data_IF_550138599012
#
_entry.id   IF_550138599012
#
_cell.length_a   1.000
_cell.length_b   1.000
_cell.length_c   1.000
_cell.angle_alpha   90.00
_cell.angle_beta   90.00
_cell.angle_gamma   90.00
#
_symmetry.space_group_name_H-M   'P 1'
#
loop_
_entity.id
_entity.type
_entity.pdbx_description
1 polymer ?
#
# COMPACT_ATOMS: atom_id res chain seq x y z
N UNK A 1 -14.39 -32.70 -6.08
CA UNK A 1 -14.84 -32.71 -4.83
C UNK A 1 -14.32 -33.00 -3.58
N UNK A 2 -12.82 -33.32 -3.51
CA UNK A 2 -11.71 -32.88 -2.25
C UNK A 2 -11.52 -31.72 -1.89
N UNK A 3 -11.46 -30.48 -2.91
CA UNK A 3 -11.46 -29.02 -2.31
C UNK A 3 -12.68 -28.10 -1.82
N UNK A 4 -14.47 -29.22 -1.54
CA UNK A 4 -15.45 -28.22 -1.26
C UNK A 4 -16.00 -29.39 -0.14
N UNK A 5 -15.97 -30.71 0.19
CA UNK A 5 -16.00 -31.26 1.25
C UNK A 5 -15.97 -30.95 2.50
N UNK A 6 -14.58 -30.04 2.54
CA UNK A 6 -14.43 -29.47 4.07
C UNK A 6 -14.61 -28.36 3.97
N UNK A 7 -15.82 -27.56 2.89
CA UNK A 7 -16.26 -26.21 3.11
C UNK A 7 -17.95 -26.45 2.91
N UNK A 8 -18.64 -27.39 2.52
CA UNK A 8 -19.47 -27.50 2.08
C UNK A 8 -20.86 -28.80 1.79
N UNK A 9 -21.56 -28.46 2.16
CA UNK A 9 -22.08 -29.83 2.51
C UNK A 9 -22.51 -30.53 0.64
N UNK A 10 -22.11 -31.68 0.84
CA UNK A 10 -22.09 -32.40 -0.77
C UNK A 10 -23.23 -33.16 -0.60
N UNK A 11 -24.08 -32.91 -1.15
CA UNK A 11 -24.81 -34.11 -2.17
C UNK A 11 -24.65 -34.58 -3.28
N UNK A 12 -24.38 -35.90 -3.76
CA UNK A 12 -24.02 -36.30 -5.07
C UNK A 12 -25.64 -36.93 -6.07
N UNK A 13 -25.72 -36.63 -6.87
CA UNK A 13 -26.66 -36.57 -7.98
C UNK A 13 -26.05 -37.17 -9.11
N UNK A 14 -27.08 -38.17 -9.97
CA UNK A 14 -26.78 -38.88 -11.20
C UNK A 14 -27.74 -37.68 -12.05
N UNK A 15 -27.19 -36.54 -12.80
CA UNK A 15 -28.73 -36.13 -13.55
C UNK A 15 -28.78 -37.44 -15.04
N UNK A 16 -29.67 -36.71 -15.63
CA UNK A 16 -30.38 -37.09 -17.06
C UNK A 16 -30.49 -38.92 -16.78
N UNK A 17 -30.61 -39.48 -15.35
CA UNK A 17 -30.76 -41.22 -15.13
C UNK A 17 -31.55 -41.69 -15.59
N UNK A 18 -32.81 -41.33 -16.71
CA UNK A 18 -33.22 -41.48 -17.81
C UNK A 18 -32.63 -42.06 -18.97
N UNK A 19 -31.64 -41.90 -19.06
CA UNK A 19 -30.60 -43.05 -20.01
C UNK A 19 -29.45 -43.70 -19.39
N UNK A 20 -29.97 -44.28 -18.17
CA UNK A 20 -29.26 -45.24 -17.72
C UNK A 20 -29.83 -46.37 -17.67
N UNK A 21 -30.11 -47.43 -17.39
CA UNK A 21 -30.92 -48.73 -17.45
C UNK A 21 -30.73 -49.17 -16.10
N UNK A 22 -31.90 -49.86 -15.39
CA UNK A 22 -31.89 -49.90 -13.70
C UNK A 22 -31.12 -50.83 -13.48
N UNK A 23 -30.60 -51.48 -14.39
CA UNK A 23 -28.99 -52.68 -13.78
C UNK A 23 -27.86 -51.81 -13.65
N UNK A 24 -28.04 -51.37 -14.71
CA UNK A 24 -26.71 -50.13 -14.90
C UNK A 24 -26.54 -49.38 -14.13
N UNK A 25 -27.75 -48.72 -13.40
CA UNK A 25 -27.65 -47.75 -12.68
C UNK A 25 -27.16 -48.03 -11.09
N UNK A 26 -27.23 -49.19 -11.14
CA UNK A 26 -27.11 -49.66 -9.63
C UNK A 26 -25.75 -50.18 -9.28
N UNK A 27 -25.02 -50.41 -10.30
CA UNK A 27 -23.81 -50.61 -10.43
C UNK A 27 -23.40 -49.24 -10.67
N UNK A 28 -23.51 -48.20 -10.91
CA UNK A 28 -23.23 -47.20 -10.98
C UNK A 28 -23.21 -46.30 -9.90
N UNK A 29 -24.62 -46.36 -9.16
CA UNK A 29 -24.43 -45.67 -7.81
C UNK A 29 -23.32 -46.41 -6.95
N UNK A 30 -22.92 -48.13 -6.92
CA UNK A 30 -21.78 -48.69 -6.13
C UNK A 30 -21.02 -48.38 -6.46
N UNK A 31 -20.73 -47.98 -8.10
CA UNK A 31 -18.86 -47.97 -7.96
C UNK A 31 -18.56 -46.22 -7.77
N UNK A 32 -19.72 -45.12 -7.94
CA UNK A 32 -19.33 -43.78 -6.96
C UNK A 32 -19.09 -44.05 -5.90
N UNK A 33 -20.08 -44.72 -5.01
CA UNK A 33 -20.00 -44.58 -3.68
C UNK A 33 -18.21 -44.92 -3.52
N UNK A 34 -18.18 -46.15 -3.82
CA UNK A 34 -16.28 -46.81 -3.98
C UNK A 34 -15.85 -45.80 -4.30
N UNK A 35 -16.16 -44.88 -5.41
CA UNK A 35 -14.83 -43.71 -5.73
C UNK A 35 -14.32 -42.84 -4.50
N UNK A 36 -15.51 -42.71 -4.08
CA UNK A 36 -15.79 -41.34 -3.46
C UNK A 36 -15.39 -41.71 -1.38
N UNK A 37 -15.64 -42.88 -1.10
CA UNK A 37 -15.37 -43.68 -0.37
C UNK A 37 -13.48 -43.95 -0.38
N UNK A 38 -12.72 -44.62 -1.53
CA UNK A 38 -11.65 -44.48 -1.31
C UNK A 38 -10.39 -43.28 -1.56
N UNK A 39 -11.50 -42.37 -2.54
CA UNK A 39 -10.84 -41.22 -2.01
C UNK A 39 -10.82 -39.99 -0.83
N UNK A 40 -11.76 -40.26 0.24
CA UNK A 40 -11.61 -39.78 1.26
C UNK A 40 -12.77 -38.71 0.86
N UNK A 41 -13.49 -38.62 -0.22
CA UNK A 41 -14.53 -37.17 -0.14
C UNK A 41 -15.60 -37.46 0.80
N UNK A 42 -15.68 -36.42 1.60
CA UNK A 42 -16.80 -36.35 2.91
C UNK A 42 -18.21 -35.97 2.27
N UNK A 43 -19.09 -36.76 1.59
CA UNK A 43 -20.39 -36.30 1.64
C UNK A 43 -21.52 -36.04 2.75
N UNK A 44 -23.09 -35.28 2.34
CA UNK A 44 -23.21 -34.90 3.81
C UNK A 44 -24.24 -36.47 3.53
N UNK A 45 -24.25 -36.62 4.96
CA UNK A 45 -25.39 -38.05 5.32
C UNK A 45 -26.07 -37.43 5.98
N UNK A 46 -27.36 -37.88 6.29
CA UNK A 46 -27.95 -37.53 7.49
C UNK A 46 -28.65 -38.02 8.76
N UNK A 47 -28.65 -37.60 9.40
CA UNK A 47 -28.57 -37.70 10.99
C UNK A 47 -29.92 -38.74 11.29
N UNK A 48 -28.90 -39.72 12.04
CA UNK A 48 -29.66 -40.22 12.25
C UNK A 48 -30.19 -40.73 14.12
N UNK A 49 -29.77 -39.75 14.38
CA UNK A 49 -29.62 -39.69 16.19
C UNK A 49 -31.30 -39.03 16.65
N UNK A 50 -32.12 -38.59 15.30
CA UNK A 50 -33.79 -38.76 15.85
C UNK A 50 -34.33 -40.03 16.06
N UNK A 51 -34.41 -40.40 16.84
CA UNK A 51 -35.90 -41.36 16.84
C UNK A 51 -36.93 -41.51 16.24
N UNK A 52 -37.67 -39.99 15.97
CA UNK A 52 -38.59 -40.36 15.17
C UNK A 52 -38.60 -40.12 13.37
N UNK A 53 -37.18 -40.15 13.04
CA UNK A 53 -36.82 -39.81 11.69
C UNK A 53 -35.68 -40.65 11.71
N UNK A 54 -34.85 -41.20 12.34
CA UNK A 54 -33.70 -41.89 12.04
C UNK A 54 -34.07 -43.40 10.82
N UNK A 55 -35.13 -44.26 10.79
CA UNK A 55 -35.78 -44.88 9.50
C UNK A 55 -35.65 -44.41 8.68
N UNK A 56 -36.49 -43.22 8.21
CA UNK A 56 -36.05 -42.52 6.91
C UNK A 56 -35.16 -41.81 6.55
N UNK A 57 -34.34 -41.43 7.23
CA UNK A 57 -33.26 -40.67 7.12
C UNK A 57 -32.14 -41.94 6.81
N UNK A 58 -31.90 -43.22 7.18
CA UNK A 58 -31.47 -44.47 7.20
C UNK A 58 -32.03 -44.74 5.75
N UNK A 59 -32.89 -45.31 5.30
CA UNK A 59 -33.35 -45.64 4.22
C UNK A 59 -32.86 -44.39 2.92
N UNK A 60 -32.74 -43.13 3.22
CA UNK A 60 -32.68 -41.76 2.62
C UNK A 60 -30.94 -41.56 1.59
N UNK A 61 -30.33 -42.14 3.20
CA UNK A 61 -28.82 -42.74 3.11
C UNK A 61 -28.95 -43.48 1.87
N UNK A 62 -29.32 -44.57 1.74
CA UNK A 62 -29.26 -45.46 0.57
C UNK A 62 -29.51 -45.83 -0.68
N UNK A 63 -30.09 -44.14 -0.66
CA UNK A 63 -30.48 -43.73 -1.94
C UNK A 63 -29.06 -43.15 -2.71
N UNK A 64 -28.62 -42.58 -1.94
CA UNK A 64 -26.85 -41.17 -2.73
C UNK A 64 -26.25 -42.49 -3.51
N UNK A 65 -25.78 -42.02 -4.78
CA UNK A 65 -26.28 -40.56 -5.33
C UNK A 65 -27.75 -41.20 -6.01
N UNK A 66 -28.29 -39.83 -5.70
CA UNK A 66 -29.92 -39.93 -6.23
C UNK A 66 -29.93 -39.90 -8.19
N UNK A 67 -30.80 -40.62 -8.35
CA UNK A 67 -30.60 -40.33 -9.89
C UNK A 67 -31.81 -39.79 -10.04
N UNK A 68 -31.64 -38.35 -10.91
CA UNK A 68 -32.66 -37.58 -11.25
C UNK A 68 -32.47 -37.28 -12.74
N UNK A 69 -34.71 -36.95 -13.25
CA UNK A 69 -34.78 -36.78 -14.03
C UNK A 69 -35.15 -34.99 -13.60
N UNK A 70 -35.09 -34.03 -14.72
CA UNK A 70 -35.50 -32.97 -14.64
C UNK A 70 -36.66 -33.00 -15.73
N UNK A 71 -37.44 -31.89 -15.49
CA UNK A 71 -38.48 -31.63 -17.26
C UNK A 71 -39.24 -30.56 -16.46
N UNK A 72 -39.39 -29.76 -17.50
CA UNK A 72 -40.28 -27.97 -17.24
C UNK A 72 -41.38 -28.44 -17.73
N UNK A 73 -41.49 -29.52 -18.51
CA UNK A 73 -43.05 -29.59 -19.30
C UNK A 73 -43.75 -30.24 -18.87
N UNK A 74 -45.14 -30.00 -18.81
CA UNK A 74 -46.37 -30.49 -18.63
C UNK A 74 -47.49 -31.65 -19.48
N UNK A 75 -47.04 -32.96 -19.55
CA UNK A 75 -46.86 -34.31 -20.23
C UNK A 75 -48.65 -34.68 -19.88
N UNK A 76 -49.73 -34.30 -19.83
CA UNK A 76 -51.22 -34.56 -19.66
C UNK A 76 -50.92 -36.39 -19.80
N UNK A 77 -50.81 -37.60 -18.56
CA UNK A 77 -50.78 -38.57 -17.96
C UNK A 77 -52.22 -39.24 -17.99
N UNK A 78 -53.09 -39.58 -18.63
CA UNK A 78 -54.50 -40.19 -18.17
C UNK A 78 -54.99 -38.95 -18.18
N UNK A 79 -55.56 -38.55 -16.46
CA UNK A 79 -56.35 -37.15 -15.89
C UNK A 79 -55.63 -36.32 -15.31
N UNK A 80 -54.30 -36.30 -15.23
CA UNK A 80 -53.34 -35.19 -14.03
C UNK A 80 -52.48 -35.12 -15.40
N UNK A 81 -52.42 -33.36 -15.40
CA UNK A 81 -50.81 -33.10 -15.82
C UNK A 81 -49.64 -33.07 -14.62
N UNK A 82 -48.62 -33.92 -15.34
CA UNK A 82 -47.25 -34.31 -14.40
C UNK A 82 -45.98 -33.63 -15.32
N UNK A 83 -45.06 -33.27 -14.22
CA UNK A 83 -43.90 -32.94 -15.20
C UNK A 83 -43.32 -34.27 -15.41
N UNK A 84 -43.47 -34.56 -17.15
CA UNK A 84 -42.98 -35.52 -17.77
C UNK A 84 -41.42 -35.34 -18.80
N UNK A 85 -40.89 -36.09 -19.37
CA UNK A 85 -40.18 -35.95 -20.42
C UNK A 85 -40.61 -36.67 -21.72
N UNK A 86 -41.15 -36.45 -22.67
CA UNK A 86 -41.69 -37.62 -23.65
C UNK A 86 -40.75 -38.35 -24.76
N UNK A 87 -40.75 -39.12 -25.30
CA UNK A 87 -39.89 -39.80 -26.43
C UNK A 87 -40.41 -40.74 -27.11
N UNK A 88 -40.37 -41.15 -28.27
CA UNK A 88 -40.99 -41.63 -29.07
C UNK A 88 -41.70 -43.25 -28.50
N UNK A 89 -40.67 -43.90 -27.66
CA UNK A 89 -40.66 -44.92 -26.91
C UNK A 89 -41.58 -45.29 -25.61
N UNK A 90 -41.88 -43.98 -25.31
CA UNK A 90 -42.74 -43.37 -23.91
C UNK A 90 -42.38 -42.16 -23.19
N UNK A 91 -43.14 -42.15 -21.86
CA UNK A 91 -42.86 -41.00 -21.35
C UNK A 91 -42.55 -41.06 -19.72
N UNK A 92 -41.11 -40.25 -19.62
CA UNK A 92 -41.01 -40.68 -18.36
C UNK A 92 -41.10 -39.70 -17.09
N UNK A 93 -42.22 -39.91 -16.38
CA UNK A 93 -42.67 -38.88 -15.52
C UNK A 93 -41.46 -38.56 -14.21
N UNK A 94 -41.44 -37.74 -13.61
CA UNK A 94 -40.36 -36.87 -12.72
C UNK A 94 -40.94 -37.21 -11.76
N UNK A 95 -42.22 -37.12 -11.11
CA UNK A 95 -42.62 -36.99 -9.73
C UNK A 95 -43.01 -38.85 -9.51
N UNK A 96 -42.43 -39.44 -10.30
CA UNK A 96 -42.87 -40.96 -9.96
C UNK A 96 -41.45 -41.83 -10.13
N UNK A 97 -41.48 -41.86 -8.44
CA UNK A 97 -40.70 -42.77 -7.92
C UNK A 97 -40.24 -44.19 -8.34
N UNK A 98 -40.68 -44.78 -9.05
CA UNK A 98 -40.42 -46.32 -9.97
C UNK A 98 -39.56 -45.72 -11.35
N UNK A 99 -39.52 -44.77 -11.89
CA UNK A 99 -38.64 -43.85 -12.84
C UNK A 99 -37.37 -42.98 -12.49
N UNK A 100 -37.53 -42.25 -11.39
CA UNK A 100 -36.20 -41.50 -10.41
C UNK A 100 -36.96 -41.31 -9.19
N UNK A 101 -35.69 -40.99 -8.60
CA UNK A 101 -35.57 -40.51 -7.19
C UNK A 101 -35.52 -38.83 -6.78
N UNK A 102 -36.24 -38.37 -7.97
CA UNK A 102 -36.38 -36.83 -7.28
C UNK A 102 -37.33 -36.65 -6.36
N UNK A 103 -38.29 -37.33 -6.18
CA UNK A 103 -39.71 -37.41 -4.91
C UNK A 103 -38.46 -37.33 -3.59
N UNK A 104 -37.31 -38.14 -3.82
CA UNK A 104 -36.81 -38.91 -2.41
C UNK A 104 -36.13 -37.24 -1.79
N UNK A 105 -35.33 -36.92 -3.33
CA UNK A 105 -34.62 -35.97 -3.11
C UNK A 105 -35.11 -34.14 -2.57
N UNK A 106 -36.15 -34.18 -3.43
CA UNK A 106 -37.11 -32.82 -3.00
C UNK A 106 -37.61 -32.91 -1.30
N UNK A 107 -37.86 -34.12 -1.25
CA UNK A 107 -38.28 -33.85 0.27
C UNK A 107 -37.06 -34.09 1.37
N UNK A 108 -36.04 -35.05 1.45
CA UNK A 108 -34.67 -35.20 1.82
C UNK A 108 -34.12 -32.87 1.86
N UNK A 109 -34.37 -32.33 0.63
CA UNK A 109 -33.87 -30.81 0.67
C UNK A 109 -34.85 -29.88 1.30
N UNK A 110 -36.26 -30.10 1.13
CA UNK A 110 -37.03 -28.78 1.51
C UNK A 110 -37.35 -29.16 2.84
N UNK A 111 -38.19 -30.84 3.06
CA UNK A 111 -38.43 -30.42 4.38
C UNK A 111 -38.22 -31.39 5.38
N UNK A 112 -37.22 -32.26 5.24
CA UNK A 112 -37.36 -33.00 6.68
C UNK A 112 -35.29 -32.29 6.89
N UNK A 113 -34.68 -31.98 6.19
CA UNK A 113 -32.88 -31.96 6.47
C UNK A 113 -32.37 -30.71 6.34
N UNK A 114 -33.27 -29.65 6.11
CA UNK A 114 -32.76 -28.68 5.53
C UNK A 114 -32.26 -27.79 6.77
N UNK A 115 -33.04 -28.03 8.23
CA UNK A 115 -32.50 -27.18 9.54
C UNK A 115 -30.69 -27.74 9.91
N UNK A 116 -31.26 -28.77 9.77
CA UNK A 116 -29.42 -29.57 9.98
C UNK A 116 -28.16 -29.56 8.95
N UNK A 117 -28.76 -29.22 7.53
CA UNK A 117 -27.74 -28.75 6.62
C UNK A 117 -27.40 -27.65 7.06
N UNK A 118 -27.86 -25.89 7.73
CA UNK A 118 -28.03 -25.35 7.86
C UNK A 118 -27.02 -25.18 9.87
N UNK A 119 -27.05 -25.87 10.46
CA UNK A 119 -26.54 -26.17 11.73
C UNK A 119 -25.03 -27.13 11.01
N UNK A 120 -25.16 -28.19 10.47
CA UNK A 120 -23.58 -28.24 9.85
C UNK A 120 -22.47 -27.51 9.26
N UNK A 121 -23.69 -26.46 8.14
CA UNK A 121 -22.79 -25.38 7.77
C UNK A 121 -22.30 -24.13 8.60
N UNK A 122 -23.19 -24.31 9.94
CA UNK A 122 -22.93 -23.37 10.57
C UNK A 122 -21.22 -23.93 11.75
N UNK A 123 -22.02 -24.66 12.36
CA UNK A 123 -21.32 -25.33 13.88
C UNK A 123 -19.92 -26.20 12.58
N UNK A 124 -19.94 -26.56 11.84
CA UNK A 124 -18.50 -27.69 10.92
C UNK A 124 -17.88 -26.84 10.07
N UNK A 125 -18.70 -26.76 8.86
CA UNK A 125 -17.75 -25.50 7.83
C UNK A 125 -17.46 -24.00 8.05
N UNK A 126 -18.31 -23.26 8.87
CA UNK A 126 -18.12 -21.63 8.92
C UNK A 126 -17.16 -21.85 10.17
N UNK A 127 -16.98 -23.00 11.10
CA UNK A 127 -16.43 -22.63 12.24
C UNK A 127 -14.51 -23.14 11.29
N UNK A 128 -14.65 -24.15 11.05
CA UNK A 128 -13.48 -24.43 10.07
C UNK A 128 -13.07 -23.54 9.07
N UNK A 129 -13.52 -22.55 8.52
CA UNK A 129 -13.44 -21.14 7.98
C UNK A 129 -12.78 -20.26 8.87
N UNK A 130 -13.49 -19.83 9.97
CA UNK A 130 -13.65 -19.24 10.87
C UNK A 130 -12.12 -19.18 11.72
N UNK A 131 -11.79 -20.39 12.46
CA UNK A 131 -10.74 -20.90 12.86
C UNK A 131 -9.36 -20.34 11.71
N UNK A 132 -9.01 -20.99 10.42
CA UNK A 132 -8.19 -20.99 9.82
C UNK A 132 -8.21 -19.35 9.56
N UNK A 133 -9.50 -18.67 9.55
CA UNK A 133 -9.07 -17.18 9.20
C UNK A 133 -8.47 -16.37 10.33
N UNK A 134 -9.26 -16.48 11.44
CA UNK A 134 -8.06 -16.71 12.93
C UNK A 134 -6.59 -16.62 12.94
N UNK A 135 -6.33 -18.11 12.90
CA UNK A 135 -4.64 -18.21 12.42
C UNK A 135 -4.34 -17.29 11.57
N UNK A 136 -5.13 -17.23 10.32
CA UNK A 136 -4.24 -16.15 9.14
C UNK A 136 -4.29 -14.67 9.74
N UNK A 137 -5.46 -14.36 10.72
CA UNK A 137 -5.09 -13.25 11.22
C UNK A 137 -4.06 -12.61 12.43
N UNK A 138 -3.53 -14.23 12.61
CA UNK A 138 -2.46 -13.95 14.10
C UNK A 138 -3.03 -14.59 15.13
N UNK A 139 -4.16 -14.88 15.68
CA UNK A 139 -4.74 -15.09 17.11
C UNK A 139 -4.60 -17.04 16.82
N UNK A 140 -3.74 -16.96 17.65
CA UNK A 140 -3.85 -18.72 18.13
C UNK A 140 -4.19 -18.94 19.22
N UNK A 141 -5.17 -20.06 19.47
CA UNK A 141 -5.75 -20.73 20.51
C UNK A 141 -4.19 -21.10 21.28
N UNK A 142 -3.06 -20.83 20.95
CA UNK A 142 -2.24 -21.76 21.83
C UNK A 142 -0.52 -20.54 21.39
N UNK A 143 0.10 -20.58 22.14
CA UNK A 143 1.21 -19.93 22.21
C UNK A 143 2.26 -20.69 21.99
N UNK A 144 3.62 -20.40 21.75
CA UNK A 144 5.10 -20.84 21.25
C UNK A 144 5.69 -22.33 22.11
N UNK A 145 4.78 -22.24 23.44
CA UNK A 145 4.81 -23.38 24.43
C UNK A 145 3.59 -24.39 24.38
N UNK A 146 2.99 -24.02 23.43
CA UNK A 146 1.99 -25.00 23.25
C UNK A 146 0.44 -25.26 24.27
N UNK A 147 0.65 -24.21 25.17
CA UNK A 147 -0.72 -23.57 26.38
C UNK A 147 -1.46 -23.02 25.65
N UNK A 148 -2.78 -22.88 26.22
CA UNK A 148 -3.90 -22.36 25.92
C UNK A 148 -4.24 -21.24 25.74
N UNK A 149 -4.31 -20.18 25.07
CA UNK A 149 -3.91 -19.40 24.92
C UNK A 149 -5.33 -18.29 25.16
N UNK A 150 -5.85 -17.33 26.05
CA UNK A 150 -7.17 -16.43 26.43
C UNK A 150 -7.34 -15.74 25.50
N UNK A 151 -8.32 -15.47 24.77
CA UNK A 151 -8.67 -14.28 23.49
C UNK A 151 -7.96 -13.25 24.16
N UNK A 152 -8.91 -13.34 25.34
CA UNK A 152 -8.10 -11.67 25.85
C UNK A 152 -6.79 -11.36 25.77
N UNK A 153 -5.60 -12.29 26.23
CA UNK A 153 -4.57 -12.45 26.08
C UNK A 153 -3.97 -12.00 25.22
N UNK A 154 -3.96 -12.91 24.02
CA UNK A 154 -3.96 -12.17 22.31
C UNK A 154 -4.30 -10.75 22.37
N UNK A 155 -5.50 -10.43 22.73
CA UNK A 155 -5.48 -9.13 22.13
C UNK A 155 -4.74 -8.14 23.00
N UNK A 156 -4.47 -8.65 24.36
CA UNK A 156 -3.27 -7.65 25.29
C UNK A 156 -2.02 -7.85 24.36
N UNK A 157 -1.62 -8.79 24.31
CA UNK A 157 -0.24 -9.43 23.34
C UNK A 157 -0.50 -8.22 22.30
N UNK A 158 -1.03 -8.47 21.71
CA UNK A 158 -1.25 -7.61 20.26
C UNK A 158 -1.15 -6.42 20.22
N UNK A 159 -2.03 -6.22 21.29
CA UNK A 159 -1.71 -4.57 21.64
C UNK A 159 -0.89 -3.69 22.44
N UNK A 160 -0.11 -5.00 23.09
CA UNK A 160 1.35 -4.46 23.82
C UNK A 160 2.23 -4.24 22.55
N UNK A 161 2.49 -5.30 21.56
CA UNK A 161 3.38 -5.44 20.34
C UNK A 161 3.50 -4.00 19.87
N UNK A 162 2.00 -3.64 19.55
CA UNK A 162 1.44 -2.85 18.63
C UNK A 162 2.07 -1.00 19.32
N UNK A 163 2.26 -1.17 20.73
CA UNK A 163 2.27 -0.15 21.17
C UNK A 163 3.81 0.10 21.46
N UNK A 164 4.63 -1.35 21.71
CA UNK A 164 5.86 -0.94 21.42
C UNK A 164 6.94 -0.79 19.79
N UNK A 165 5.96 -1.14 19.12
CA UNK A 165 6.30 -0.65 17.41
C UNK A 165 6.35 0.61 17.04
N UNK A 166 5.15 1.25 18.11
CA UNK A 166 4.89 2.36 17.08
C UNK A 166 5.85 3.46 18.95
N UNK A 167 6.26 3.02 19.65
CA UNK A 167 7.69 3.74 20.53
C UNK A 167 8.77 3.21 19.83
N UNK A 168 9.15 2.57 19.25
CA UNK A 168 10.23 2.09 18.46
C UNK A 168 10.32 2.95 17.07
N UNK A 169 9.38 3.11 16.45
CA UNK A 169 9.41 4.42 15.44
C UNK A 169 9.33 5.52 16.27
N UNK A 170 8.64 5.91 17.31
CA UNK A 170 9.11 7.22 18.21
C UNK A 170 10.57 7.77 18.40
N UNK A 171 11.22 6.35 18.78
CA UNK A 171 12.78 6.23 19.11
C UNK A 171 13.77 6.42 18.15
N UNK A 172 13.30 5.71 16.52
CA UNK A 172 13.98 6.19 15.63
C UNK A 172 14.13 7.61 15.20
N UNK A 173 12.88 7.83 15.68
CA UNK A 173 12.61 9.43 14.48
C UNK A 173 13.44 10.44 15.30
N UNK A 174 13.23 10.09 16.61
CA UNK A 174 14.15 10.60 18.00
C UNK A 174 15.29 10.64 17.58
N UNK A 175 15.91 9.53 17.20
CA UNK A 175 17.39 9.43 16.97
C UNK A 175 17.78 9.56 15.76
N UNK A 176 16.91 9.79 14.35
CA UNK A 176 17.45 10.84 13.31
C UNK A 176 17.26 11.74 13.51
N UNK A 177 16.76 12.43 14.31
CA UNK A 177 16.55 14.04 14.61
C UNK A 177 17.67 14.29 15.16
N UNK A 178 18.19 13.45 16.17
CA UNK A 178 19.41 14.04 16.80
C UNK A 178 20.70 14.07 15.97
N UNK A 179 20.59 12.94 14.56
CA UNK A 179 22.05 12.39 14.20
C UNK A 179 21.38 13.99 13.32
N UNK A 180 20.61 14.58 12.64
CA UNK A 180 20.23 15.63 11.84
C UNK A 180 20.80 16.74 12.17
N UNK A 181 20.81 17.13 13.54
CA UNK A 181 21.19 17.98 13.94
C UNK A 181 22.47 17.93 14.20
N UNK A 182 23.20 16.88 14.43
CA UNK A 182 24.53 16.78 14.70
C UNK A 182 25.51 17.15 13.52
N UNK A 183 24.91 16.64 12.29
CA UNK A 183 25.10 16.67 11.10
C UNK A 183 25.19 18.57 11.38
N UNK A 184 24.04 19.45 11.08
CA UNK A 184 23.99 20.35 10.87
C UNK A 184 24.71 21.46 11.34
N UNK A 185 25.07 20.94 12.84
CA UNK A 185 26.31 21.94 13.90
C UNK A 185 27.33 21.71 13.60
N UNK A 186 28.07 20.36 12.69
CA UNK A 186 29.15 20.46 12.44
C UNK A 186 29.30 21.20 10.78
N UNK A 187 28.11 21.16 9.85
CA UNK A 187 28.21 22.23 9.18
C UNK A 187 28.56 23.41 9.19
N UNK A 188 27.61 24.13 10.30
CA UNK A 188 27.47 25.48 10.69
C UNK A 188 29.46 25.35 11.05
N UNK A 189 29.90 24.88 12.25
CA UNK A 189 30.97 25.10 12.79
C UNK A 189 31.99 24.88 11.27
N UNK A 190 32.03 23.88 10.26
CA UNK A 190 33.14 24.25 9.28
C UNK A 190 33.01 25.38 8.71
N UNK A 191 31.75 25.93 8.16
CA UNK A 191 31.29 27.19 7.52
C UNK A 191 31.83 28.27 8.47
N UNK A 192 31.81 28.30 10.01
CA UNK A 192 32.24 29.35 10.53
C UNK A 192 33.64 29.13 10.55
N UNK A 193 34.52 28.20 10.49
CA UNK A 193 36.32 27.80 10.53
C UNK A 193 36.45 28.31 8.86
N UNK A 194 35.75 28.04 7.77
CA UNK A 194 36.32 28.66 6.56
C UNK A 194 35.90 30.12 6.75
N UNK A 195 35.45 31.23 7.68
CA UNK A 195 34.75 32.37 7.21
C UNK A 195 35.97 32.54 8.34
N UNK A 196 36.18 32.58 9.38
CA UNK A 196 37.38 33.22 10.19
C UNK A 196 38.67 33.02 8.89
N UNK A 197 39.07 31.90 8.66
CA UNK A 197 40.04 32.00 7.60
C UNK A 197 40.31 33.22 6.39
N UNK A 198 38.77 33.12 5.90
CA UNK A 198 38.65 34.50 4.84
C UNK A 198 38.95 35.47 5.59
N UNK A 199 38.35 35.74 6.88
CA UNK A 199 39.24 36.77 7.40
C UNK A 199 40.66 37.28 7.76
N UNK A 200 41.19 36.27 8.05
CA UNK A 200 42.14 36.58 8.43
C UNK A 200 43.14 36.92 7.14
N UNK A 201 42.45 35.59 6.48
CA UNK A 201 43.64 35.95 4.78
C UNK A 201 43.13 37.61 4.65
N UNK A 202 41.77 38.13 4.38
CA UNK A 202 41.48 39.63 3.74
C UNK A 202 42.35 40.76 5.02
N UNK A 203 42.29 40.11 6.40
CA UNK A 203 42.59 40.94 7.12
C UNK A 203 44.84 41.23 6.82
N UNK A 204 44.62 40.41 6.67
CA UNK A 204 46.55 40.41 6.01
C UNK A 204 46.59 41.11 4.65
N UNK A 205 45.77 40.50 3.75
CA UNK A 205 45.81 40.98 1.94
C UNK A 205 45.89 42.16 2.35
N UNK A 206 44.88 43.08 3.32
CA UNK A 206 44.61 44.90 3.55
C UNK A 206 45.74 45.36 4.35
N UNK A 207 46.39 44.29 4.86
CA UNK A 207 47.69 45.00 5.42
C UNK A 207 48.74 44.67 4.98
N UNK A 208 49.04 44.36 3.90
CA UNK A 208 50.15 43.94 2.88
C UNK A 208 50.12 45.36 1.77
N UNK A 209 48.99 45.55 1.62
CA UNK A 209 48.13 46.41 0.33
C UNK A 209 48.53 47.83 0.81
N UNK A 210 48.10 47.99 2.36
CA UNK A 210 48.45 49.23 2.97
C UNK A 210 49.92 49.42 3.21
N UNK A 211 50.59 48.71 3.29
CA UNK A 211 52.56 49.05 3.61
C UNK A 211 52.65 49.23 2.25
N UNK A 212 51.96 48.73 1.05
CA UNK A 212 52.81 48.82 -0.47
C UNK A 212 52.09 50.29 -0.62
N UNK A 213 50.81 51.00 0.12
CA UNK A 213 50.57 52.27 -0.49
C UNK A 213 51.39 53.14 0.27
N UNK A 214 51.59 52.84 1.60
CA UNK A 214 52.72 53.39 2.30
C UNK A 214 54.41 53.76 1.59
N UNK A 215 54.86 52.64 1.11
CA UNK A 215 56.09 52.90 0.37
C UNK A 215 55.76 53.36 -0.97
N UNK A 216 54.84 53.13 -1.55
CA UNK A 216 54.36 54.22 -3.10
C UNK A 216 54.20 55.91 -2.43
N UNK A 217 53.49 55.76 -1.83
CA UNK A 217 53.42 57.64 -1.16
C UNK A 217 54.92 57.46 -0.90
N UNK A 218 55.34 56.88 0.00
CA UNK A 218 56.83 57.82 0.62
C UNK A 218 57.80 58.40 -1.09
N UNK A 219 57.94 56.95 -1.68
CA UNK A 219 58.87 57.18 -3.24
C UNK A 219 58.33 58.56 -3.81
N UNK A 220 56.98 58.60 -3.78
CA UNK A 220 56.11 59.48 -4.59
C UNK A 220 56.47 61.16 -3.60
N UNK A 221 56.42 61.17 -2.27
CA UNK A 221 57.37 62.38 -1.74
C UNK A 221 58.60 62.27 -1.86
N UNK A 222 59.45 61.54 -1.97
CA UNK A 222 61.09 61.58 -2.43
C UNK A 222 61.04 61.72 -3.42
N UNK A 223 60.42 61.34 -4.51
CA UNK A 223 60.77 61.74 -5.87
C UNK A 223 60.12 63.58 -6.36
N UNK A 224 59.16 63.45 -5.33
CA UNK A 224 58.55 65.19 -5.31
C UNK A 224 59.53 66.40 -4.61
N UNK A 225 60.47 65.66 -3.97
CA UNK A 225 61.54 66.19 -2.95
C UNK A 225 62.24 66.50 -3.87
N UNK A 226 63.23 65.60 -4.78
CA UNK A 226 63.90 65.72 -5.95
C UNK A 226 63.93 66.51 -6.74
N UNK A 227 62.28 66.31 -7.39
CA UNK A 227 61.90 67.54 -8.64
C UNK A 227 61.61 68.90 -7.87
N UNK A 228 61.87 69.10 -6.65
CA UNK A 228 61.67 70.27 -6.05
C UNK A 228 63.18 70.68 -6.22
N UNK A 229 63.98 70.07 -5.25
CA UNK A 229 65.66 70.27 -5.40
C UNK A 229 65.70 70.59 -6.85
N UNK A 230 65.73 69.66 -7.91
CA UNK A 230 66.06 69.81 -9.61
C UNK A 230 65.67 71.40 -10.01
N UNK A 231 64.42 71.39 -9.20
CA UNK A 231 63.68 73.16 -10.11
C UNK A 231 64.12 74.23 -9.47
N UNK A 232 64.78 74.19 -8.09
CA UNK A 232 65.69 74.81 -7.62
C UNK A 232 67.20 75.46 -8.27
N UNK A 233 67.63 74.15 -8.32
CA UNK A 233 68.85 74.47 -9.47
C UNK A 233 68.68 74.87 -10.39
N UNK A 234 67.49 74.37 -11.11
CA UNK A 234 67.24 75.17 -12.53
C UNK A 234 66.70 76.64 -12.73
N UNK A 235 65.93 77.25 -11.43
CA UNK A 235 65.78 78.35 -11.03
C UNK A 235 67.13 79.27 -10.54
N UNK A 236 68.38 78.62 -10.27
CA UNK A 236 69.75 79.17 -9.74
C UNK A 236 70.31 79.37 -11.37
N UNK A 237 70.32 78.38 -12.25
CA UNK A 237 71.22 78.54 -13.70
C UNK A 237 70.43 79.27 -14.35
N UNK A 238 69.33 79.55 -14.33
CA UNK A 238 68.92 80.59 -15.60
C UNK A 238 68.61 81.91 -15.04
N UNK A 239 70.07 82.80 -15.31
CA UNK A 239 69.67 84.31 -15.19
C UNK A 239 69.01 84.89 -16.24
N UNK A 240 68.22 85.79 -16.23
CA UNK A 240 67.33 86.47 -17.02
C UNK A 240 67.01 86.06 -18.28
N UNK A 241 65.70 86.08 -18.12
CA UNK A 241 64.57 86.18 -18.78
C UNK A 241 63.06 87.18 -18.13
N UNK A 242 62.49 87.91 -17.99
CA UNK A 242 61.25 88.87 -17.58
C UNK A 242 60.15 88.42 -18.90
N UNK A 243 58.75 88.77 -18.66
CA UNK A 243 57.93 88.85 -17.25
C UNK A 243 56.48 87.81 -17.71
N UNK A 244 55.75 87.51 -16.60
CA UNK A 244 54.15 87.91 -16.06
C UNK A 244 53.28 87.22 -17.14
N UNK A 245 52.06 86.61 -16.50
CA UNK A 245 50.76 86.39 -16.60
C UNK A 245 49.73 86.73 -18.07
N UNK A 246 49.10 86.20 -18.13
CA UNK A 246 47.99 86.64 -19.25
C UNK A 246 46.52 85.90 -19.63
N UNK A 247 45.55 85.67 -18.91
CA UNK A 247 44.50 84.69 -19.66
C UNK A 247 43.94 84.89 -21.20
N UNK A 248 43.93 83.83 -21.42
CA UNK A 248 42.63 83.20 -22.23
C UNK A 248 42.01 81.69 -23.05
N UNK A 249 41.05 81.08 -22.58
CA UNK A 249 39.86 80.38 -23.55
C UNK A 249 41.41 79.70 -25.19
N UNK A 250 40.43 78.09 -25.17
CA UNK A 250 39.26 77.41 -25.21
C UNK A 250 39.83 75.92 -25.78
N UNK A 251 39.20 75.15 -24.96
CA UNK A 251 38.72 73.56 -25.76
C UNK A 251 39.67 73.05 -26.79
N UNK A 252 39.88 71.88 -26.28
CA UNK A 252 39.82 70.44 -27.05
C UNK A 252 39.51 69.45 -26.40
N UNK A 253 38.39 69.12 -26.17
CA UNK A 253 37.73 67.73 -25.88
C UNK A 253 38.43 66.21 -25.01
N UNK A 254 37.87 65.87 -23.98
CA UNK A 254 38.61 64.74 -23.14
C UNK A 254 37.06 64.33 -23.18
N UNK A 255 37.02 62.62 -23.54
CA UNK A 255 35.82 61.91 -23.68
C UNK A 255 36.11 60.72 -22.35
N UNK A 256 34.73 61.65 -22.04
CA UNK A 256 34.14 61.03 -20.21
C UNK A 256 33.81 59.41 -20.57
N UNK A 257 34.83 58.63 -19.87
CA UNK A 257 34.57 57.38 -19.88
C UNK A 257 34.18 57.45 -18.25
N UNK A 258 32.76 56.58 -17.86
CA UNK A 258 31.73 56.65 -16.39
C UNK A 258 33.31 55.68 -16.17
N UNK A 259 32.98 55.69 -14.63
CA UNK A 259 33.05 54.88 -13.72
C UNK A 259 31.85 53.99 -13.74
N UNK A 260 32.22 53.00 -13.53
CA UNK A 260 30.94 51.86 -13.48
C UNK A 260 30.58 51.88 -11.92
N UNK A 261 28.98 52.65 -11.72
CA UNK A 261 28.59 52.88 -10.23
C UNK A 261 28.33 51.26 -9.68
N UNK A 262 28.75 51.30 -8.89
CA UNK A 262 28.66 49.97 -7.88
C UNK A 262 27.11 50.14 -7.47
N UNK A 263 25.95 49.35 -8.11
CA UNK A 263 24.28 49.46 -7.86
C UNK A 263 23.90 48.63 -6.60
N UNK A 264 23.45 49.30 -5.61
CA UNK A 264 22.82 48.69 -4.64
C UNK A 264 21.49 48.13 -5.07
N UNK A 265 21.14 46.78 -4.73
CA UNK A 265 19.51 46.04 -4.08
C UNK A 265 19.24 45.35 -5.31
N UNK A 266 18.60 44.38 -5.58
CA UNK A 266 17.44 43.97 -4.56
C UNK A 266 18.34 42.02 -4.87
N UNK A 267 17.42 41.04 -3.69
CA UNK A 267 17.11 39.44 -3.48
C UNK A 267 16.24 39.46 -4.45
N UNK A 268 16.43 38.43 -5.48
CA UNK A 268 15.82 37.22 -6.06
C UNK A 268 14.95 36.74 -5.28
N UNK A 269 13.74 35.92 -4.64
CA UNK A 269 12.75 35.50 -4.09
C UNK A 269 13.04 33.62 -4.27
N UNK A 270 13.27 33.22 -3.08
CA UNK A 270 12.26 31.51 -3.12
C UNK A 270 11.64 31.47 -3.92
N UNK A 271 11.06 30.33 -4.85
CA UNK A 271 9.75 29.85 -5.15
C UNK A 271 9.87 28.79 -4.12
N UNK A 272 8.96 28.23 -3.50
CA UNK A 272 8.63 26.90 -3.29
C UNK A 272 8.16 25.77 -4.57
N UNK A 273 9.03 24.70 -4.43
CA UNK A 273 8.18 23.60 -5.51
C UNK A 273 6.94 23.06 -4.90
N UNK A 274 5.80 23.62 -5.59
CA UNK A 274 4.77 22.54 -5.17
C UNK A 274 4.34 21.54 -5.54
N UNK A 275 4.27 19.64 -5.26
CA UNK A 275 4.24 18.56 -5.94
C UNK A 275 2.37 18.89 -5.99
N UNK A 276 1.96 18.86 -7.12
CA UNK A 276 0.70 18.30 -6.96
C UNK A 276 0.45 16.79 -7.22
N UNK A 277 0.07 16.38 -6.14
CA UNK A 277 -1.62 15.70 -6.35
C UNK A 277 -1.93 15.02 -4.84
N UNK A 278 -2.99 15.47 -4.44
CA UNK A 278 -4.12 15.04 -3.42
C UNK A 278 -5.45 15.67 -3.24
N UNK A 279 -6.43 14.98 -4.17
CA UNK A 279 -8.05 15.61 -4.36
C UNK A 279 -8.82 14.20 -3.94
N UNK A 280 -9.21 14.07 -2.76
CA UNK A 280 -10.47 13.52 -2.46
C UNK A 280 -10.66 14.36 -0.93
N UNK A 281 -11.68 15.15 -1.05
CA UNK A 281 -13.52 14.45 -0.42
C UNK A 281 -13.16 14.38 0.93
N UNK A 282 -14.05 15.63 1.51
CA UNK A 282 -15.01 15.18 2.88
C UNK A 282 -15.89 16.18 2.61
N UNK A 283 -16.94 15.73 2.72
CA UNK A 283 -18.60 16.32 2.84
C UNK A 283 -18.74 15.95 3.99
N UNK A 284 -19.12 17.23 4.49
CA UNK A 284 -19.89 16.62 6.15
C UNK A 284 -21.39 17.56 6.00
N UNK A 285 -22.47 16.96 6.25
CA UNK A 285 -23.82 17.12 6.22
C UNK A 285 -24.45 17.98 7.39
N UNK A 286 -25.03 19.24 6.82
CA UNK A 286 -26.11 20.03 7.85
C UNK A 286 -26.84 19.07 8.51
N UNK A 287 -27.21 18.67 10.02
CA UNK A 287 -28.06 18.25 10.14
C UNK A 287 -29.45 19.01 11.03
N UNK A 288 -30.34 18.88 11.16
CA UNK A 288 -31.52 19.10 12.31
C UNK A 288 -31.54 20.44 13.35
#
# INVERSE_FOLDING_TARGET
MKKLDSKLNIIPIIAKADTISKSELQKFKTNIMTELNSNGVHIYEFPTDDETMSDVNAAMNQHVPFAVVGSTEFVKVGNKMMRSRQYPWGTVQVENETHCDFVKLREMLIRTNMEDMREKTHCKHYELYRKKRLEEMGFSDVDSENKPMSFQQSYENKRSSHLAELQKKEDEMRQMFVVRVKEKENELKDSEKELHSKFDKLKKDHADEKKRLEDAKKKMEDDLMEFTRRKQQMTAMSGSHTLTLGKNKKKIDVSIRRCPTIGLNPTPELKPAVCENCVSENTAPNLG
#
